data_IF_536645070744
#
_entry.id   IF_536645070744
#
_cell.length_a   1.000
_cell.length_b   1.000
_cell.length_c   1.000
_cell.angle_alpha   90.00
_cell.angle_beta   90.00
_cell.angle_gamma   90.00
#
_symmetry.space_group_name_H-M   'P 1'
#
loop_
_entity.id
_entity.type
_entity.pdbx_description
1 polymer ?
#
# COMPACT_ATOMS: atom_id res chain seq x y z
N UNK A 1 3.88 -0.13 1.12
CA UNK A 1 3.50 -0.70 2.29
C UNK A 1 3.75 -1.35 2.94
N UNK A 2 4.39 -2.56 2.44
CA UNK A 2 5.35 -3.38 2.26
C UNK A 2 6.74 -3.47 3.51
N UNK A 3 7.61 -2.58 2.53
CA UNK A 3 8.74 -1.74 2.35
C UNK A 3 9.92 -2.86 2.44
N UNK A 4 9.36 -4.13 1.64
CA UNK A 4 10.03 -5.44 1.35
C UNK A 4 10.34 -5.87 0.13
N UNK A 5 11.42 -6.38 -0.59
CA UNK A 5 11.49 -7.15 -1.71
C UNK A 5 9.92 -7.77 -2.37
N UNK A 6 9.94 -7.80 -3.30
CA UNK A 6 8.84 -8.67 -3.69
C UNK A 6 9.01 -9.41 -4.67
N UNK A 7 9.15 -10.79 -4.65
CA UNK A 7 9.29 -11.85 -5.31
C UNK A 7 7.92 -12.13 -6.56
N UNK A 8 7.91 -12.03 -7.40
CA UNK A 8 6.74 -12.21 -8.44
C UNK A 8 7.47 -13.31 -9.51
N UNK A 9 6.86 -14.64 -9.22
CA UNK A 9 7.04 -16.25 -10.25
C UNK A 9 5.53 -15.60 -10.83
N UNK A 10 5.89 -15.68 -12.54
CA UNK A 10 5.08 -16.40 -13.35
C UNK A 10 5.22 -17.47 -14.37
N UNK A 11 4.19 -18.59 -14.50
CA UNK A 11 4.30 -19.24 -15.97
C UNK A 11 5.07 -18.63 -17.19
N UNK A 12 3.73 -17.48 -17.15
CA UNK A 12 4.14 -17.07 -18.85
C UNK A 12 3.89 -15.54 -18.64
N UNK A 13 3.92 -15.32 -17.32
CA UNK A 13 3.64 -13.39 -17.20
C UNK A 13 5.46 -13.45 -17.38
N UNK A 14 5.18 -11.74 -16.45
CA UNK A 14 6.54 -11.04 -15.93
C UNK A 14 6.62 -11.49 -14.74
N UNK A 15 8.06 -12.27 -15.02
CA UNK A 15 8.63 -12.81 -13.59
C UNK A 15 9.59 -11.42 -13.14
N UNK A 16 9.45 -11.26 -11.89
CA UNK A 16 9.64 -10.30 -11.94
C UNK A 16 10.57 -9.97 -10.00
N UNK A 17 11.82 -8.89 -9.71
CA UNK A 17 12.20 -8.79 -8.73
C UNK A 17 11.58 -7.34 -8.47
N UNK A 18 10.80 -7.23 -7.27
CA UNK A 18 10.96 -5.71 -6.91
C UNK A 18 11.11 -5.08 -5.74
N UNK A 19 12.24 -3.32 -5.68
CA UNK A 19 12.40 -3.54 -4.53
C UNK A 19 11.17 -2.84 -3.17
N UNK A 20 11.54 -2.58 -1.81
CA UNK A 20 11.05 -2.07 -1.19
C UNK A 20 10.31 -0.86 -1.33
N UNK A 21 11.77 0.13 -2.63
CA UNK A 21 9.98 1.31 -3.21
C UNK A 21 9.50 0.73 -4.08
N UNK A 22 9.35 -0.04 -4.19
CA UNK A 22 8.16 -0.14 -5.83
C UNK A 22 9.25 -0.51 -6.96
N UNK A 23 10.23 -0.33 -7.16
CA UNK A 23 11.56 -0.79 -8.44
C UNK A 23 11.28 -1.38 -8.84
N UNK A 24 11.55 -2.16 -10.20
CA UNK A 24 11.58 -3.40 -10.60
C UNK A 24 13.23 -3.49 -10.63
N UNK A 25 13.79 -4.30 -9.99
CA UNK A 25 15.34 -4.43 -10.02
C UNK A 25 15.71 -5.79 -10.96
N UNK A 26 14.91 -6.39 -10.97
CA UNK A 26 15.36 -7.48 -12.29
C UNK A 26 13.86 -8.17 -12.93
N UNK A 27 13.86 -8.13 -14.09
CA UNK A 27 12.64 -8.93 -14.63
C UNK A 27 13.13 -9.89 -15.69
N UNK A 28 12.80 -10.95 -16.22
CA UNK A 28 12.61 -11.63 -16.90
C UNK A 28 11.52 -11.33 -18.70
N UNK A 29 11.84 -11.51 -19.48
CA UNK A 29 10.86 -10.96 -20.78
C UNK A 29 9.83 -11.76 -20.37
N UNK A 30 8.43 -11.95 -20.93
CA UNK A 30 7.26 -12.73 -20.74
C UNK A 30 7.36 -13.52 -22.21
N UNK A 31 6.73 -15.03 -21.95
CA UNK A 31 6.88 -15.70 -22.63
C UNK A 31 8.12 -16.48 -23.07
N UNK A 32 8.84 -16.18 -22.16
CA UNK A 32 10.54 -16.65 -22.45
C UNK A 32 10.70 -18.25 -21.40
N UNK A 33 11.39 -19.00 -21.73
CA UNK A 33 11.80 -20.08 -20.82
C UNK A 33 13.15 -19.82 -19.88
N UNK A 34 12.87 -19.47 -18.71
CA UNK A 34 14.61 -19.08 -18.01
C UNK A 34 14.08 -19.40 -16.59
N UNK A 35 15.31 -18.85 -15.77
CA UNK A 35 15.23 -18.32 -14.33
C UNK A 35 15.53 -17.15 -14.25
N UNK A 36 14.83 -16.28 -13.44
CA UNK A 36 15.28 -14.99 -12.77
C UNK A 36 16.42 -15.71 -11.70
N UNK A 37 17.86 -15.03 -11.50
CA UNK A 37 18.79 -15.21 -10.81
C UNK A 37 18.93 -13.58 -9.88
N UNK A 38 18.29 -13.92 -8.58
CA UNK A 38 19.00 -12.21 -8.00
C UNK A 38 19.07 -12.97 -7.00
N UNK A 39 19.62 -11.76 -5.64
CA UNK A 39 20.34 -11.77 -4.57
C UNK A 39 19.24 -10.64 -3.85
N UNK A 40 18.29 -11.60 -2.92
CA UNK A 40 17.27 -10.11 -2.14
C UNK A 40 18.01 -10.42 -0.73
N UNK A 41 17.75 -9.60 -0.28
CA UNK A 41 18.13 -9.17 1.34
C UNK A 41 16.92 -9.88 2.00
N UNK A 42 16.65 -10.13 3.08
CA UNK A 42 15.26 -9.76 4.29
C UNK A 42 15.59 -8.75 5.00
N UNK A 43 14.45 -8.07 5.21
CA UNK A 43 14.14 -6.68 5.62
C UNK A 43 13.60 -7.20 6.78
N UNK A 44 13.92 -6.56 8.14
CA UNK A 44 13.31 -6.68 9.49
C UNK A 44 12.93 -5.28 9.59
N UNK A 45 11.65 -5.71 10.50
CA UNK A 45 10.97 -4.24 10.73
C UNK A 45 9.39 -3.96 10.45
N UNK A 46 8.74 -3.41 10.70
CA UNK A 46 7.23 -3.11 10.35
C UNK A 46 7.17 -1.32 10.00
N UNK A 47 6.71 -1.41 8.44
CA UNK A 47 6.33 -0.24 8.26
C UNK A 47 5.26 0.48 8.73
N UNK A 48 4.68 1.96 8.95
CA UNK A 48 3.84 2.31 9.41
C UNK A 48 2.25 1.75 9.00
N UNK A 49 2.47 1.58 7.35
CA UNK A 49 1.14 0.86 6.99
C UNK A 49 1.10 -0.44 7.49
N UNK A 50 2.31 -1.27 7.93
CA UNK A 50 1.91 -2.83 8.20
C UNK A 50 1.41 -2.70 9.81
N UNK A 51 1.79 -1.45 10.59
CA UNK A 51 1.45 -1.46 12.34
C UNK A 51 0.65 -0.58 12.35
N UNK A 52 -0.34 -0.15 11.34
CA UNK A 52 -1.68 0.42 12.02
C UNK A 52 -2.78 -0.05 10.51
N UNK A 53 -2.36 -0.05 9.64
CA UNK A 53 -3.35 -0.35 8.19
C UNK A 53 -3.82 1.10 7.63
N UNK A 54 -5.05 1.01 7.69
CA UNK A 54 -6.11 1.99 6.81
C UNK A 54 -6.50 2.59 7.96
N UNK A 55 -6.05 2.27 8.94
CA UNK A 55 -6.88 2.43 10.50
C UNK A 55 -7.03 4.32 10.60
N UNK A 56 -5.42 5.05 10.58
CA UNK A 56 -5.21 6.41 10.07
C UNK A 56 -6.20 7.35 9.55
N UNK A 57 -6.65 6.41 8.34
CA UNK A 57 -7.61 7.09 7.24
C UNK A 57 -8.64 6.96 7.68
N UNK A 58 -9.06 6.15 7.71
CA UNK A 58 -10.15 6.05 8.40
C UNK A 58 -10.96 6.42 9.78
N UNK A 59 -10.07 6.77 10.57
CA UNK A 59 -10.04 7.83 11.84
C UNK A 59 -10.58 9.48 11.18
N UNK A 60 -9.65 9.66 10.49
CA UNK A 60 -9.82 10.99 9.77
C UNK A 60 -10.94 11.19 8.97
N UNK A 61 -11.51 10.24 8.02
CA UNK A 61 -12.62 10.02 7.32
C UNK A 61 -13.91 10.27 8.51
N UNK A 62 -13.51 9.82 9.77
CA UNK A 62 -14.93 9.53 10.77
C UNK A 62 -15.17 11.05 11.10
N UNK A 63 -13.74 11.53 11.77
CA UNK A 63 -13.92 12.64 12.45
C UNK A 63 -14.54 13.91 10.91
N UNK A 64 -14.18 13.91 10.11
CA UNK A 64 -14.67 14.84 8.82
C UNK A 64 -16.00 14.87 8.63
N UNK A 65 -16.43 13.51 8.75
CA UNK A 65 -18.51 13.50 8.84
C UNK A 65 -18.91 13.88 10.13
N UNK A 66 -17.70 13.28 10.94
CA UNK A 66 -18.07 13.91 12.44
C UNK A 66 -18.72 15.57 11.98
N UNK A 67 -17.71 16.45 11.83
CA UNK A 67 -17.53 17.30 11.86
C UNK A 67 -18.45 17.97 11.25
N UNK A 68 -19.00 17.24 9.88
CA UNK A 68 -19.84 17.97 8.79
C UNK A 68 -21.61 17.94 9.52
N UNK A 69 -21.51 16.69 10.20
CA UNK A 69 -22.98 16.61 11.06
C UNK A 69 -23.23 17.94 12.12
N UNK A 70 -22.28 17.52 12.94
CA UNK A 70 -22.39 19.05 14.05
C UNK A 70 -22.11 20.46 13.39
N UNK A 71 -21.74 20.60 12.30
CA UNK A 71 -21.86 21.70 11.46
C UNK A 71 -23.21 22.02 11.37
N UNK A 72 -23.56 20.93 10.36
CA UNK A 72 -24.73 20.77 9.87
C UNK A 72 -26.08 21.49 11.19
N UNK A 73 -26.29 20.84 12.65
CA UNK A 73 -26.98 20.88 13.57
C UNK A 73 -26.63 22.35 14.04
N UNK A 74 -25.27 22.65 14.27
CA UNK A 74 -24.98 24.24 14.93
C UNK A 74 -25.68 25.62 13.35
N UNK A 75 -26.13 25.05 12.74
CA UNK A 75 -26.38 26.14 11.79
C UNK A 75 -27.73 25.96 11.37
N UNK A 76 -28.47 25.26 12.04
CA UNK A 76 -30.20 25.14 12.16
C UNK A 76 -30.66 25.17 13.69
N UNK A 77 -30.11 25.39 14.45
CA UNK A 77 -30.11 25.75 15.98
C UNK A 77 -30.15 27.65 15.38
N UNK A 78 -29.38 27.92 14.77
CA UNK A 78 -28.91 29.43 14.54
C UNK A 78 -30.09 30.43 13.63
N UNK A 79 -30.74 29.29 13.05
CA UNK A 79 -31.87 29.84 12.18
C UNK A 79 -33.58 30.04 12.88
N UNK A 80 -33.75 29.73 13.94
CA UNK A 80 -34.88 29.45 14.82
C UNK A 80 -34.76 30.60 15.78
#
# INVERSE_FOLDING_TARGET
EAGRFMLRATNTGMTAVVTPRGEVAAALPPFTAGALRSRVRAYAGATPYVRWGDAPAHALAGLAVLAAILGRALRFQRKL
#
